data_IF_887777177311
#
_entry.id   IF_887777177311
#
_cell.length_a   1.000
_cell.length_b   1.000
_cell.length_c   1.000
_cell.angle_alpha   90.00
_cell.angle_beta   90.00
_cell.angle_gamma   90.00
#
_symmetry.space_group_name_H-M   'P 1'
#
loop_
_entity.id
_entity.type
_entity.pdbx_description
1 polymer ?
#
# COMPACT_ATOMS: atom_id res chain seq x y z
N UNK A 1 -22.09 -1.37 4.06
CA UNK A 1 -21.82 -2.89 4.02
C UNK A 1 -20.71 -2.94 2.51
N UNK A 2 -19.56 -2.19 2.69
CA UNK A 2 -18.88 -2.38 1.97
C UNK A 2 -17.91 -3.92 0.85
N UNK A 3 -18.54 -4.20 -0.28
CA UNK A 3 -18.50 -5.54 -0.45
C UNK A 3 -16.67 -6.06 -0.67
N UNK A 4 -16.37 -7.14 0.54
CA UNK A 4 -15.17 -7.50 0.28
C UNK A 4 -14.06 -7.75 -1.14
N UNK A 5 -14.89 -7.67 -1.97
CA UNK A 5 -14.71 -7.97 -3.65
C UNK A 5 -13.76 -5.99 -3.90
N UNK A 6 -14.69 -5.95 -3.56
CA UNK A 6 -14.58 -4.00 -4.22
C UNK A 6 -13.40 -3.65 -3.34
N UNK A 7 -13.44 -4.03 -1.92
CA UNK A 7 -11.95 -3.63 -1.27
C UNK A 7 -10.62 -4.33 -1.78
N UNK A 8 -10.93 -5.57 -2.10
CA UNK A 8 -9.65 -6.48 -2.63
C UNK A 8 -9.46 -5.67 -3.86
N UNK A 9 -10.03 -5.56 -4.91
CA UNK A 9 -10.00 -4.50 -6.30
C UNK A 9 -9.13 -3.82 -6.27
N UNK A 10 -9.52 -2.56 -5.26
CA UNK A 10 -9.23 -1.33 -4.57
C UNK A 10 -7.51 -1.08 -4.63
N UNK A 11 -7.30 -2.27 -3.34
CA UNK A 11 -6.33 -2.41 -3.19
C UNK A 11 -5.37 -3.22 -3.83
N UNK A 12 -5.33 -4.04 -4.81
CA UNK A 12 -4.96 -4.74 -5.87
C UNK A 12 -4.38 -3.87 -6.82
N UNK A 13 -5.23 -2.85 -7.23
CA UNK A 13 -5.17 -1.59 -8.20
C UNK A 13 -4.35 -0.42 -7.46
N UNK A 14 -3.93 -0.50 -5.98
CA UNK A 14 -3.45 0.28 -5.79
C UNK A 14 -2.03 -0.10 -5.45
N UNK A 15 -1.90 -1.56 -5.50
CA UNK A 15 -0.75 -2.44 -5.35
C UNK A 15 0.19 -2.55 -6.82
N UNK A 16 -0.77 -2.69 -8.03
CA UNK A 16 -0.44 -2.61 -9.10
C UNK A 16 0.18 -1.25 -9.81
N UNK A 17 -0.30 -0.17 -9.33
CA UNK A 17 0.21 1.04 -9.33
C UNK A 17 1.42 1.37 -8.81
N UNK A 18 1.31 0.86 -7.45
CA UNK A 18 2.55 1.36 -6.75
C UNK A 18 3.69 0.07 -7.49
N UNK A 19 3.50 -0.78 -8.07
CA UNK A 19 4.42 -1.75 -8.17
C UNK A 19 5.57 -1.50 -9.60
N UNK A 20 4.43 -0.76 -10.49
CA UNK A 20 4.85 -0.11 -11.53
C UNK A 20 5.55 0.94 -11.58
N UNK A 21 6.06 1.73 -10.29
CA UNK A 21 6.61 2.72 -9.64
C UNK A 21 8.14 2.52 -9.96
N UNK A 22 9.17 3.38 -10.29
CA UNK A 22 10.74 2.51 -10.48
C UNK A 22 11.15 2.51 -9.46
N UNK A 23 10.66 3.38 -8.00
CA UNK A 23 11.25 3.39 -6.98
C UNK A 23 10.54 2.37 -5.85
N UNK A 24 9.71 1.26 -6.56
CA UNK A 24 9.03 0.38 -5.44
C UNK A 24 10.34 -0.60 -5.77
N UNK A 25 10.59 -1.35 -4.69
CA UNK A 25 11.12 -2.12 -4.46
C UNK A 25 10.42 -3.88 -4.16
N UNK A 26 8.76 -3.18 -3.64
CA UNK A 26 8.17 -4.55 -3.55
C UNK A 26 6.91 -4.00 -3.10
N UNK A 27 5.64 -4.54 -3.12
CA UNK A 27 4.58 -4.26 -2.33
C UNK A 27 3.53 -5.29 -2.56
N UNK A 28 3.00 -5.37 -1.25
CA UNK A 28 2.18 -7.03 -0.73
C UNK A 28 1.20 -6.23 -0.50
N UNK A 29 -0.26 -6.68 -1.12
CA UNK A 29 -1.72 -6.90 -0.84
C UNK A 29 -2.08 -7.96 0.23
N UNK A 30 -2.26 -7.59 1.03
CA UNK A 30 -2.41 -8.57 2.15
C UNK A 30 -4.26 -8.69 2.40
N UNK A 31 -4.86 -9.79 2.62
CA UNK A 31 -5.71 -10.17 2.69
C UNK A 31 -6.41 -10.13 4.31
N UNK A 32 -7.15 -9.65 4.65
CA UNK A 32 -7.80 -9.77 6.28
C UNK A 32 -7.38 -11.00 6.61
N UNK A 33 -6.68 -11.26 8.10
CA UNK A 33 -6.47 -12.24 8.29
C UNK A 33 -5.24 -12.90 8.11
N UNK A 34 -4.14 -12.58 7.11
CA UNK A 34 -2.76 -12.74 6.64
C UNK A 34 -2.22 -11.88 7.23
N UNK A 35 -2.38 -10.27 7.31
CA UNK A 35 -1.27 -9.85 7.68
C UNK A 35 -1.97 -9.39 9.42
N UNK A 36 -1.27 -8.37 10.14
CA UNK A 36 -1.23 -8.08 11.40
C UNK A 36 -2.56 -7.37 11.71
N UNK A 37 -3.92 -7.20 10.42
CA UNK A 37 -4.50 -6.29 10.40
C UNK A 37 -5.92 -7.11 9.94
N UNK A 38 -7.30 -6.81 10.54
CA UNK A 38 -8.61 -7.44 9.83
C UNK A 38 -8.90 -6.56 9.11
N UNK A 39 -8.55 -5.97 7.98
CA UNK A 39 -8.93 -5.56 6.87
C UNK A 39 -7.68 -5.81 6.16
N UNK A 40 -8.14 -5.45 4.79
CA UNK A 40 -7.10 -5.31 3.60
C UNK A 40 -6.40 -4.35 3.60
N UNK A 41 -4.85 -4.76 3.72
CA UNK A 41 -3.66 -3.87 3.96
C UNK A 41 -2.72 -3.94 2.11
N UNK A 42 -2.08 -2.78 2.69
CA UNK A 42 -1.47 -2.54 1.23
C UNK A 42 0.00 -2.26 1.79
N UNK A 43 0.94 -3.62 2.08
CA UNK A 43 2.84 -3.30 2.85
C UNK A 43 3.41 -2.70 0.99
N UNK A 44 4.10 -1.34 1.47
CA UNK A 44 5.05 -1.28 0.33
C UNK A 44 6.42 -0.79 0.94
N UNK A 45 7.61 -1.61 0.20
CA UNK A 45 8.81 -1.22 0.55
C UNK A 45 9.52 0.25 -0.72
N UNK A 46 10.11 1.11 -0.38
CA UNK A 46 10.60 1.87 -1.60
C UNK A 46 11.81 2.11 -1.61
N UNK A 47 12.75 2.07 -2.30
CA UNK A 47 13.73 2.70 -2.65
C UNK A 47 14.39 3.49 -2.41
N UNK A 48 13.56 4.40 -2.00
CA UNK A 48 14.00 5.89 -1.34
C UNK A 48 14.08 6.16 -0.05
N UNK A 49 14.48 6.89 0.94
CA UNK A 49 14.71 7.80 1.92
C UNK A 49 13.46 8.35 2.28
N UNK A 50 12.35 8.69 1.63
CA UNK A 50 11.57 9.04 1.72
C UNK A 50 10.02 8.68 0.38
N UNK A 51 8.87 8.91 1.23
CA UNK A 51 7.68 8.23 0.21
C UNK A 51 7.61 9.04 -0.87
N UNK A 52 7.64 8.84 -2.13
CA UNK A 52 6.84 9.82 -3.55
C UNK A 52 5.72 9.89 -3.78
N UNK A 53 5.43 11.04 -3.91
CA UNK A 53 3.61 11.20 -4.10
C UNK A 53 3.38 10.92 -4.98
N UNK A 54 3.62 10.37 -6.18
CA UNK A 54 2.97 9.44 -6.61
C UNK A 54 2.24 8.19 -5.99
N UNK A 55 3.40 7.64 -5.32
CA UNK A 55 2.41 6.46 -3.87
C UNK A 55 1.75 7.11 -3.28
N UNK A 56 1.60 8.36 -2.62
CA UNK A 56 0.80 8.56 -1.81
C UNK A 56 -0.75 9.01 -2.82
N UNK A 57 -0.51 9.41 -4.13
CA UNK A 57 -1.67 9.62 -4.39
C UNK A 57 -2.26 8.24 -5.25
N UNK A 58 -1.79 7.53 -5.84
CA UNK A 58 -1.93 5.77 -5.85
C UNK A 58 -3.31 5.34 -4.31
N UNK A 59 -2.42 5.58 -3.04
CA UNK A 59 -3.30 4.87 -2.07
C UNK A 59 -4.55 6.01 -1.43
N UNK A 60 -4.71 7.43 -2.37
CA UNK A 60 -5.80 8.30 -2.27
C UNK A 60 -6.68 8.00 -3.27
N UNK A 61 -6.38 7.48 -4.12
CA UNK A 61 -7.09 7.41 -5.26
C UNK A 61 -7.87 5.66 -4.95
N UNK A 62 -7.51 4.80 -4.10
CA UNK A 62 -7.76 3.91 -3.83
C UNK A 62 -9.14 3.83 -2.81
N UNK A 63 -8.19 5.06 -1.88
CA UNK A 63 -9.17 5.59 -0.75
C UNK A 63 -8.70 4.46 0.53
N UNK A 64 -7.05 4.11 0.53
CA UNK A 64 -6.67 3.75 1.33
C UNK A 64 -6.26 4.63 2.68
N UNK A 65 -6.07 4.48 3.74
CA UNK A 65 -6.15 4.96 5.33
C UNK A 65 -4.58 5.03 5.19
N UNK A 66 -3.40 6.19 5.05
CA UNK A 66 -2.30 5.74 5.34
C UNK A 66 -2.13 5.18 7.25
N UNK A 67 -1.54 4.01 7.43
CA UNK A 67 -1.35 3.92 8.92
C UNK A 67 0.16 4.15 9.65
N UNK A 68 1.49 3.82 8.26
CA UNK A 68 2.74 4.21 8.64
C UNK A 68 3.12 4.04 7.43
N UNK A 69 4.13 5.66 7.74
CA UNK A 69 5.13 5.82 6.52
C UNK A 69 6.35 5.98 7.38
N UNK A 70 7.40 5.30 7.32
CA UNK A 70 8.53 5.49 8.03
C UNK A 70 9.67 4.85 7.36
N UNK A 71 10.77 5.30 7.14
CA UNK A 71 12.32 4.95 6.65
C UNK A 71 12.76 3.91 7.49
N UNK A 72 12.55 2.77 6.52
CA UNK A 72 12.95 1.25 7.31
C UNK A 72 14.82 0.99 6.21
N UNK A 73 15.57 1.53 7.26
CA UNK A 73 17.06 0.74 6.70
C UNK A 73 17.42 1.72 5.26
N UNK A 74 18.29 1.25 4.62
CA UNK A 74 18.22 2.32 3.24
C UNK A 74 16.84 2.33 2.26
N UNK A 75 16.15 1.80 2.98
CA UNK A 75 14.59 1.91 2.11
C UNK A 75 12.99 2.74 3.20
N UNK A 76 12.48 2.78 2.29
CA UNK A 76 11.28 3.88 2.77
C UNK A 76 9.64 2.72 2.77
N UNK A 77 9.24 2.78 4.35
CA UNK A 77 7.91 1.13 4.41
C UNK A 77 6.89 2.00 4.58
N UNK A 78 5.59 1.61 3.75
CA UNK A 78 4.43 2.76 3.97
C UNK A 78 3.26 1.49 3.89
N UNK A 79 2.33 1.75 4.94
CA UNK A 79 1.32 0.49 5.40
C UNK A 79 0.38 1.43 4.99
N UNK A 80 -0.66 1.35 3.99
CA UNK A 80 -2.00 1.75 4.05
C UNK A 80 -3.25 0.47 4.37
N UNK A 81 -4.29 0.85 4.20
CA UNK A 81 -5.44 -0.22 4.94
C UNK A 81 -6.90 0.21 4.65
N UNK A 82 -7.74 0.01 4.50
CA UNK A 82 -9.41 0.36 4.15
C UNK A 82 -9.87 0.67 5.20
#
# INVERSE_FOLDING_TARGET
MSCTVEQRERVQAAADAIEAHPRCAGVDALAPGVGPHDAWTLECTLATSTCPPDVLYALVIARLRLREARPRGTGYHVVAGV
#
